data_IF_006027899291
#
_entry.id   IF_006027899291
#
_cell.length_a   1.000
_cell.length_b   1.000
_cell.length_c   1.000
_cell.angle_alpha   90.00
_cell.angle_beta   90.00
_cell.angle_gamma   90.00
#
_symmetry.space_group_name_H-M   'P 1'
#
loop_
_entity.id
_entity.type
_entity.pdbx_description
1 polymer ?
#
# COMPACT_ATOMS: atom_id res chain seq x y z
N UNK A 1 -8.10 -2.90 4.08
CA UNK A 1 -7.22 -3.13 2.70
C UNK A 1 -8.21 -2.27 1.70
N UNK A 2 -7.03 -1.97 1.25
CA UNK A 2 -7.03 -1.06 -0.04
C UNK A 2 -6.58 -1.25 -1.54
N UNK A 3 -7.17 -0.72 -3.01
CA UNK A 3 -6.07 -0.68 -3.93
C UNK A 3 -5.47 0.77 -4.23
N UNK A 4 -4.50 1.01 -4.08
CA UNK A 4 -3.71 2.31 -4.09
C UNK A 4 -2.52 2.07 -5.36
N UNK A 5 -2.06 3.28 -5.71
CA UNK A 5 -0.97 3.50 -6.94
C UNK A 5 -0.04 3.96 -6.39
N UNK A 6 1.11 3.21 -6.79
CA UNK A 6 2.43 3.79 -6.16
C UNK A 6 2.82 5.21 -6.82
N UNK A 7 2.91 6.26 -5.92
CA UNK A 7 3.15 7.20 -6.23
C UNK A 7 4.71 7.51 -5.80
N UNK A 8 5.82 7.32 -5.62
CA UNK A 8 7.32 7.70 -5.31
C UNK A 8 7.73 7.07 -4.02
N UNK A 9 8.74 6.87 -4.15
CA UNK A 9 9.79 6.41 -2.62
C UNK A 9 10.02 8.13 -1.45
N UNK A 10 9.90 7.27 -0.31
CA UNK A 10 10.54 7.88 0.79
C UNK A 10 11.90 7.21 1.30
N UNK A 11 12.77 8.54 1.80
CA UNK A 11 13.81 8.26 2.47
C UNK A 11 14.17 8.74 3.58
N UNK A 12 14.51 8.08 4.36
CA UNK A 12 14.81 8.56 5.57
C UNK A 12 16.42 8.27 6.30
N UNK A 13 17.65 8.98 6.62
CA UNK A 13 18.71 8.86 7.01
C UNK A 13 18.92 8.23 7.99
N UNK A 14 17.89 9.18 9.07
CA UNK A 14 17.83 9.01 10.60
C UNK A 14 16.37 8.32 10.92
N UNK A 15 16.22 6.89 11.11
CA UNK A 15 14.89 6.29 11.16
C UNK A 15 14.56 5.26 12.10
N UNK A 16 13.95 4.88 12.59
CA UNK A 16 13.61 3.95 13.88
C UNK A 16 14.47 2.67 13.34
N UNK A 17 15.16 1.79 14.09
CA UNK A 17 15.68 0.92 14.29
C UNK A 17 15.36 -0.54 13.11
N UNK A 18 13.78 -0.68 13.66
CA UNK A 18 13.13 -1.55 12.78
C UNK A 18 12.36 -0.98 11.49
N UNK A 19 12.83 0.36 10.76
CA UNK A 19 12.44 0.36 9.72
C UNK A 19 13.78 0.83 9.02
N UNK A 20 15.12 0.15 9.35
CA UNK A 20 16.18 0.10 8.91
C UNK A 20 16.01 -1.16 7.30
N UNK A 21 16.47 -1.13 6.02
CA UNK A 21 16.56 -1.89 5.41
C UNK A 21 15.13 -2.24 4.53
N UNK A 22 14.00 -1.11 4.76
CA UNK A 22 12.69 -1.30 4.40
C UNK A 22 12.89 -0.46 3.46
N UNK A 23 12.00 -0.59 2.09
CA UNK A 23 11.60 0.15 1.15
C UNK A 23 10.10 0.56 1.99
N UNK A 24 10.77 2.31 2.09
CA UNK A 24 8.80 3.81 2.38
C UNK A 24 8.84 3.90 0.77
N UNK A 25 7.05 3.46 0.45
CA UNK A 25 6.56 4.42 -0.53
C UNK A 25 5.33 4.85 0.04
N UNK A 26 5.26 6.24 -0.61
CA UNK A 26 3.83 6.66 -1.11
C UNK A 26 2.99 6.26 -2.14
N UNK A 27 2.06 5.88 -1.38
CA UNK A 27 0.93 5.18 -1.69
C UNK A 27 -0.12 6.17 -2.31
N UNK A 28 -1.59 6.34 -3.05
CA UNK A 28 -2.43 7.01 -3.06
C UNK A 28 -3.78 6.01 -3.42
N UNK A 29 -4.76 6.19 -3.03
CA UNK A 29 -5.87 4.93 -3.53
C UNK A 29 -6.22 5.73 -4.46
N UNK A 30 -6.83 4.54 -5.52
CA UNK A 30 -7.19 5.00 -6.74
C UNK A 30 -9.02 4.47 -7.03
N UNK A 31 -9.99 4.90 -7.63
CA UNK A 31 -10.96 5.13 -7.67
C UNK A 31 -11.02 3.43 -8.27
N UNK A 32 -11.70 2.31 -8.06
CA UNK A 32 -11.90 0.98 -8.74
C UNK A 32 -12.75 0.75 -9.76
N UNK A 33 -13.48 1.89 -9.93
CA UNK A 33 -14.17 1.73 -11.74
C UNK A 33 -13.04 2.47 -12.71
N UNK A 34 -11.86 3.63 -12.34
CA UNK A 34 -11.06 4.51 -12.58
C UNK A 34 -9.73 4.66 -12.00
N UNK A 35 -8.81 3.68 -12.61
CA UNK A 35 -7.86 3.28 -11.78
C UNK A 35 -6.86 4.56 -12.16
N UNK A 36 -7.02 5.52 -12.92
CA UNK A 36 -6.23 6.45 -13.32
C UNK A 36 -6.48 7.90 -12.80
N UNK A 37 -7.62 7.62 -11.66
CA UNK A 37 -8.10 8.61 -10.71
C UNK A 37 -7.83 8.44 -9.05
N UNK A 38 -7.10 9.14 -8.41
CA UNK A 38 -7.18 8.85 -7.18
C UNK A 38 -7.99 9.39 -6.07
N UNK A 39 -8.20 8.91 -5.05
CA UNK A 39 -9.13 9.11 -4.02
C UNK A 39 -8.38 9.51 -2.87
N UNK A 40 -9.03 10.00 -2.31
CA UNK A 40 -8.53 10.86 -0.84
C UNK A 40 -7.13 10.97 -0.90
N UNK A 41 -6.19 11.18 0.29
CA UNK A 41 -5.11 11.71 0.42
C UNK A 41 -3.94 10.58 0.61
N UNK A 42 -2.69 11.02 -0.11
CA UNK A 42 -1.78 10.05 0.01
C UNK A 42 -1.12 9.36 1.31
N UNK A 43 -1.19 8.35 0.84
CA UNK A 43 0.17 7.60 2.74
C UNK A 43 1.24 7.15 2.82
N UNK A 44 1.65 6.94 3.80
CA UNK A 44 2.73 6.06 3.53
C UNK A 44 3.06 4.30 3.50
N UNK A 45 3.33 3.45 2.97
CA UNK A 45 3.40 1.97 2.91
C UNK A 45 4.66 1.44 2.97
N UNK A 46 5.60 0.40 3.83
CA UNK A 46 6.02 -0.33 4.06
C UNK A 46 6.14 -1.44 2.88
N UNK A 47 6.86 -1.63 2.17
CA UNK A 47 7.36 -2.63 1.04
C UNK A 47 8.65 -3.37 1.86
N UNK A 48 8.30 -4.53 2.21
CA UNK A 48 9.45 -5.52 2.72
C UNK A 48 10.31 -6.83 1.75
N UNK A 49 9.15 -7.03 0.80
CA UNK A 49 9.38 -8.54 -0.11
C UNK A 49 8.72 -8.62 -0.91
N UNK A 50 7.50 -7.63 -1.09
CA UNK A 50 6.61 -7.69 -2.68
C UNK A 50 7.51 -6.97 -3.22
N UNK A 51 8.23 -6.08 -3.66
CA UNK A 51 9.04 -5.58 -4.72
C UNK A 51 8.29 -4.66 -5.72
N UNK A 52 7.79 -3.51 -4.52
CA UNK A 52 6.34 -2.45 -5.75
C UNK A 52 7.39 -1.11 -5.66
N UNK A 53 7.55 -0.64 -7.05
CA UNK A 53 7.83 0.54 -7.11
C UNK A 53 6.71 1.41 -7.78
N UNK A 54 7.63 2.54 -8.02
CA UNK A 54 6.60 3.60 -8.57
C UNK A 54 5.56 3.26 -10.39
N UNK A 55 4.44 3.62 -9.78
CA UNK A 55 3.79 2.91 -11.07
C UNK A 55 2.77 1.65 -11.10
N UNK A 56 3.34 1.09 -9.92
CA UNK A 56 2.46 -0.45 -9.65
C UNK A 56 1.14 0.16 -9.27
N UNK A 57 0.04 -0.51 -9.58
CA UNK A 57 -0.80 -0.98 -8.52
C UNK A 57 -0.86 -1.86 -7.13
N UNK A 58 -1.09 -1.94 -6.34
CA UNK A 58 -0.96 -2.66 -5.21
C UNK A 58 -1.87 -2.58 -4.04
N UNK A 59 -1.92 -3.77 -3.44
CA UNK A 59 -2.46 -4.08 -2.10
C UNK A 59 -2.11 -3.63 -1.28
N UNK A 60 -2.69 -2.61 -0.13
CA UNK A 60 -2.36 -2.10 0.74
C UNK A 60 -3.39 -2.64 2.30
N UNK A 61 -2.53 -3.43 2.90
CA UNK A 61 -3.05 -3.25 4.66
C UNK A 61 -3.00 -2.20 5.08
N UNK A 62 -3.72 -1.47 5.24
CA UNK A 62 -4.11 -0.55 6.89
C UNK A 62 -3.98 -0.77 8.01
N UNK A 63 -3.63 -1.70 8.64
CA UNK A 63 -3.84 -2.50 10.51
C UNK A 63 -2.73 -2.79 10.45
N UNK A 64 -2.64 -2.27 11.97
CA UNK A 64 -1.18 -2.19 12.28
C UNK A 64 -0.88 -3.59 12.91
N UNK A 65 -1.56 -4.62 13.89
CA UNK A 65 -1.33 -5.66 13.82
C UNK A 65 -1.30 -6.63 13.09
N UNK A 66 -1.69 -6.70 11.37
CA UNK A 66 -1.49 -7.32 10.42
C UNK A 66 -0.38 -6.76 10.19
N UNK A 67 0.14 -5.33 9.61
CA UNK A 67 1.14 -5.26 9.04
C UNK A 67 2.38 -5.73 9.64
N UNK A 68 2.27 -5.80 10.83
CA UNK A 68 3.54 -6.16 11.66
C UNK A 68 3.76 -7.97 11.77
N UNK A 69 2.38 -8.26 11.30
CA UNK A 69 2.68 -10.07 11.42
C UNK A 69 3.23 -10.29 10.06
N UNK A 70 2.95 -9.71 8.61
CA UNK A 70 3.25 -9.52 7.64
C UNK A 70 4.76 -9.18 6.97
N UNK A 71 5.17 -8.28 8.46
CA UNK A 71 6.58 -7.82 8.41
C UNK A 71 7.83 -8.72 9.60
N UNK A 72 6.72 -10.04 9.76
CA UNK A 72 7.61 -10.91 11.06
C UNK A 72 8.34 -10.35 12.23
N UNK A 73 7.40 -8.73 12.32
CA UNK A 73 8.21 -8.08 13.50
C UNK A 73 7.13 -7.38 14.44
N UNK A 74 6.84 -8.04 15.63
CA UNK A 74 5.66 -7.56 16.48
C UNK A 74 6.03 -5.99 17.37
N UNK A 75 7.27 -5.54 16.86
CA UNK A 75 7.63 -4.47 17.51
C UNK A 75 7.93 -3.28 16.75
N UNK A 76 7.32 -3.26 15.61
CA UNK A 76 7.73 -2.50 13.78
C UNK A 76 6.52 -1.27 14.22
N UNK A 77 7.39 -0.39 14.02
CA UNK A 77 6.48 0.85 14.25
C UNK A 77 5.55 1.33 13.47
N UNK A 78 4.79 0.40 12.36
CA UNK A 78 4.44 0.26 11.74
C UNK A 78 2.48 -0.04 11.15
N UNK A 79 1.78 0.98 10.63
CA UNK A 79 0.82 0.56 10.21
C UNK A 79 0.23 -0.01 9.23
N UNK A 80 1.00 0.33 8.21
CA UNK A 80 0.58 0.50 6.60
C UNK A 80 1.65 -0.53 5.78
N UNK A 81 0.85 -1.44 4.74
CA UNK A 81 2.05 -1.99 4.30
C UNK A 81 1.05 -2.96 2.92
N UNK A 82 2.44 -2.38 1.93
CA UNK A 82 2.25 -3.22 0.59
C UNK A 82 2.04 -4.46 0.57
N UNK A 83 1.34 -5.43 0.60
CA UNK A 83 1.12 -6.76 0.64
C UNK A 83 0.97 -7.88 -0.99
N UNK A 84 0.69 -6.86 -1.79
CA UNK A 84 0.85 -7.38 -3.38
C UNK A 84 1.08 -6.41 -4.63
N UNK A 85 1.31 -6.78 -5.57
CA UNK A 85 1.46 -6.12 -6.28
C UNK A 85 -0.54 -6.28 -7.32
N UNK A 86 -0.82 -5.48 -7.90
CA UNK A 86 -2.26 -6.27 -8.67
C UNK A 86 -1.93 -6.29 -10.12
N UNK A 87 -1.91 -7.42 -10.77
CA UNK A 87 -2.13 -7.52 -12.27
C UNK A 87 -3.35 -7.05 -13.12
N UNK A 88 -4.30 -7.09 -12.00
CA UNK A 88 -5.97 -6.73 -13.05
C UNK A 88 -7.07 -6.53 -12.01
N UNK A 89 -7.41 -5.56 -11.94
CA UNK A 89 -8.93 -5.08 -11.50
C UNK A 89 -9.79 -5.71 -12.91
N UNK A 90 -10.94 -6.57 -11.69
CA UNK A 90 -11.94 -7.02 -12.68
C UNK A 90 -13.24 -6.91 -11.72
N UNK A 91 -14.38 -5.64 -11.92
CA UNK A 91 -15.56 -5.17 -11.27
C UNK A 91 -16.89 -5.66 -12.81
N UNK A 92 -17.81 -6.05 -12.04
CA UNK A 92 -19.26 -6.30 -12.81
C UNK A 92 -20.27 -4.86 -12.39
N UNK A 93 -20.65 -4.05 -13.22
CA UNK A 93 -21.99 -3.36 -12.68
C UNK A 93 -22.66 -4.02 -12.30
N UNK A 94 -23.46 -4.01 -11.11
CA UNK A 94 -24.48 -4.78 -10.39
C UNK A 94 -25.35 -3.85 -10.05
N UNK A 95 -26.65 -3.75 -11.19
CA UNK A 95 -27.78 -3.01 -11.15
C UNK A 95 -28.40 -2.82 -10.34
N UNK A 96 -28.33 -1.28 -9.83
CA UNK A 96 -29.12 -1.36 -8.58
C UNK A 96 -30.76 -1.27 -8.75
N UNK A 97 -31.34 -2.10 -8.29
CA UNK A 97 -32.77 -2.39 -8.50
C UNK A 97 -33.83 -1.47 -7.50
N UNK A 98 -33.85 -0.29 -8.29
CA UNK A 98 -34.68 0.60 -7.55
C UNK A 98 -36.26 0.64 -7.16
#
# INVERSE_FOLDING_TARGET
MFVAKVIGNVWATRKHRHLKNLKLLIVKAIDPLDNSKFIGDATLAVDKDIDAGPGDIVLVLDEGNSARKVLGDPKAPIRTAIVGVVDRLKYKKVKSEM
#
